data_IF_685698524343
#
_entry.id   IF_685698524343
#
_cell.length_a   1.000
_cell.length_b   1.000
_cell.length_c   1.000
_cell.angle_alpha   90.00
_cell.angle_beta   90.00
_cell.angle_gamma   90.00
#
_symmetry.space_group_name_H-M   'P 1'
#
loop_
_entity.id
_entity.type
_entity.pdbx_description
1 polymer ?
#
# COMPACT_ATOMS: atom_id res chain seq x y z
N UNK A 1 -3.67 -12.41 13.69
CA UNK A 1 -3.88 -11.17 14.41
C UNK A 1 -2.40 -10.73 14.22
N UNK A 2 -1.78 -10.15 13.16
CA UNK A 2 -0.23 -10.11 13.33
C UNK A 2 -0.16 -8.97 13.95
N UNK A 3 0.55 -8.55 15.66
CA UNK A 3 1.01 -7.18 15.71
C UNK A 3 2.53 -7.23 15.22
N UNK A 4 2.75 -6.15 13.69
CA UNK A 4 3.56 -5.61 13.26
C UNK A 4 4.10 -4.51 14.49
N UNK A 5 4.92 -5.09 15.16
CA UNK A 5 5.92 -4.31 16.07
C UNK A 5 6.42 -3.23 16.23
N UNK A 6 5.95 -2.11 15.79
CA UNK A 6 6.59 -0.50 15.80
C UNK A 6 7.95 -0.84 16.32
N UNK A 7 8.91 -1.04 15.59
CA UNK A 7 10.36 -0.44 16.48
C UNK A 7 10.66 0.32 16.81
N UNK A 8 10.08 1.62 16.32
CA UNK A 8 10.50 3.26 16.40
C UNK A 8 9.59 3.87 16.51
N UNK A 9 9.04 4.91 17.37
CA UNK A 9 8.18 5.97 17.55
C UNK A 9 8.38 7.16 17.37
N UNK A 10 8.19 7.66 16.03
CA UNK A 10 8.92 9.29 16.38
C UNK A 10 7.56 10.03 16.72
N UNK A 11 7.65 11.16 17.43
CA UNK A 11 6.51 11.99 17.37
C UNK A 11 6.79 13.25 16.54
N UNK A 12 5.53 13.50 15.65
CA UNK A 12 5.12 14.25 14.70
C UNK A 12 4.22 15.24 15.33
N UNK A 13 4.81 16.63 14.77
CA UNK A 13 3.52 17.86 15.03
C UNK A 13 2.32 18.21 13.71
N UNK A 14 1.45 18.23 14.06
CA UNK A 14 0.85 18.59 13.11
C UNK A 14 0.78 20.10 12.78
N UNK A 15 0.79 20.41 11.67
CA UNK A 15 1.49 21.92 10.92
C UNK A 15 0.07 22.32 10.58
N UNK A 16 0.59 23.32 9.87
CA UNK A 16 -1.08 24.55 9.48
C UNK A 16 -1.56 23.92 8.45
N UNK A 17 -2.72 23.42 8.41
CA UNK A 17 -3.89 22.82 7.55
C UNK A 17 -3.40 21.69 7.55
N UNK A 18 -3.44 20.91 8.65
CA UNK A 18 -3.08 19.15 8.89
C UNK A 18 -2.06 19.07 8.30
N UNK A 19 -0.54 19.43 8.02
CA UNK A 19 0.40 18.91 7.23
C UNK A 19 1.29 18.14 8.37
N UNK A 20 1.57 16.86 7.58
CA UNK A 20 2.49 16.09 9.01
C UNK A 20 3.93 16.50 7.90
N UNK A 21 4.71 16.62 8.93
CA UNK A 21 6.32 16.57 8.21
C UNK A 21 6.94 15.22 8.45
N UNK A 22 7.20 14.67 7.21
CA UNK A 22 7.98 13.23 7.80
C UNK A 22 9.64 13.77 7.73
N UNK A 23 9.94 12.73 9.04
CA UNK A 23 11.60 12.93 9.65
C UNK A 23 12.32 12.54 8.46
N UNK A 24 13.55 13.18 7.99
CA UNK A 24 14.82 12.61 7.24
C UNK A 24 14.46 10.93 7.29
N UNK A 25 14.83 10.73 8.55
CA UNK A 25 15.12 8.79 8.81
C UNK A 25 14.00 7.93 8.04
N UNK A 26 12.39 8.74 8.51
CA UNK A 26 11.42 7.87 7.55
C UNK A 26 11.67 7.89 5.82
N UNK A 27 11.54 9.33 5.57
CA UNK A 27 11.99 9.21 4.06
C UNK A 27 13.12 8.47 3.57
N UNK A 28 14.02 8.46 4.25
CA UNK A 28 15.02 7.41 3.62
C UNK A 28 15.10 6.12 3.81
N UNK A 29 14.46 5.66 4.83
CA UNK A 29 14.50 3.94 5.10
C UNK A 29 13.31 3.55 4.07
N UNK A 30 11.93 4.60 3.69
CA UNK A 30 11.11 4.52 2.80
C UNK A 30 11.30 4.72 1.34
N UNK A 31 12.41 5.05 1.30
CA UNK A 31 13.13 5.50 -0.10
C UNK A 31 12.29 6.83 -0.74
N UNK A 32 11.82 7.53 -0.34
CA UNK A 32 10.23 7.92 -0.32
C UNK A 32 10.88 9.91 -1.14
N UNK A 33 10.95 10.22 -2.26
CA UNK A 33 11.20 11.14 -3.32
C UNK A 33 10.09 12.39 -3.09
N UNK A 34 10.35 13.63 -3.31
CA UNK A 34 9.39 14.61 -3.42
C UNK A 34 8.60 14.14 -5.02
N UNK A 35 7.19 14.26 -4.56
CA UNK A 35 6.10 13.91 -5.67
C UNK A 35 5.71 12.54 -5.48
N UNK A 36 6.67 11.82 -4.88
CA UNK A 36 5.87 10.01 -4.06
C UNK A 36 4.35 10.52 -3.91
N UNK A 37 3.86 9.57 -3.56
CA UNK A 37 2.16 9.61 -3.59
C UNK A 37 2.02 8.63 -2.05
N UNK A 38 1.48 8.77 -1.33
CA UNK A 38 0.98 7.93 -0.10
C UNK A 38 -0.40 7.39 -0.44
N UNK A 39 -0.65 6.53 0.22
CA UNK A 39 -2.58 6.36 0.71
C UNK A 39 -2.11 6.37 1.98
N UNK A 40 -2.93 7.36 2.89
CA UNK A 40 -3.60 7.53 4.41
C UNK A 40 -4.69 6.41 4.42
N UNK A 41 -4.76 5.33 4.97
CA UNK A 41 -5.94 5.56 5.70
C UNK A 41 -5.98 5.48 7.38
N UNK A 42 -7.29 5.68 7.48
CA UNK A 42 -7.78 5.35 9.31
C UNK A 42 -8.52 4.34 9.65
N UNK A 43 -7.43 3.47 10.55
CA UNK A 43 -8.14 2.19 10.92
C UNK A 43 -9.06 2.14 12.04
N UNK A 44 -10.05 1.63 12.08
CA UNK A 44 -11.29 1.64 13.47
C UNK A 44 -10.36 1.94 15.07
N UNK A 45 -9.40 1.78 14.96
CA UNK A 45 -8.65 1.66 16.34
C UNK A 45 -8.20 3.70 16.56
N UNK A 46 -8.23 3.91 15.40
CA UNK A 46 -7.70 5.32 15.40
C UNK A 46 -5.86 5.48 14.57
N UNK A 47 -5.83 4.62 14.21
CA UNK A 47 -4.26 4.37 13.95
C UNK A 47 -4.45 5.27 12.59
N UNK A 48 -3.38 5.94 12.20
CA UNK A 48 -2.82 6.08 10.98
C UNK A 48 -1.91 5.61 9.89
N UNK A 49 -2.71 4.68 8.82
CA UNK A 49 -1.23 4.30 8.04
C UNK A 49 -1.03 5.08 6.84
N UNK A 50 0.46 5.43 6.46
CA UNK A 50 0.92 5.79 5.16
C UNK A 50 1.31 4.29 4.49
N UNK A 51 0.98 4.20 3.52
CA UNK A 51 1.48 3.29 2.34
C UNK A 51 1.85 3.92 0.96
N UNK A 52 3.20 3.41 0.60
CA UNK A 52 3.57 3.73 -0.54
C UNK A 52 2.21 3.24 -1.94
N UNK A 53 1.83 4.37 -2.97
CA UNK A 53 0.98 3.58 -3.73
C UNK A 53 1.84 2.16 -4.55
N UNK A 54 2.95 2.51 -4.62
CA UNK A 54 3.85 1.56 -5.53
C UNK A 54 4.03 0.39 -5.10
N UNK A 55 4.37 0.34 -3.72
CA UNK A 55 4.55 -0.82 -2.63
C UNK A 55 2.83 -1.47 -2.39
N UNK A 56 1.72 -0.54 -2.53
CA UNK A 56 0.45 -1.20 -2.12
C UNK A 56 0.33 -2.15 -3.23
N UNK A 57 0.38 -1.86 -5.00
CA UNK A 57 0.44 -2.38 -6.23
C UNK A 57 1.51 -3.74 -6.06
N UNK A 58 2.56 -3.56 -5.27
CA UNK A 58 3.30 -4.74 -5.32
C UNK A 58 2.00 -6.14 -4.05
N UNK A 59 1.64 -5.56 -3.22
CA UNK A 59 0.89 -6.61 -2.43
C UNK A 59 0.03 -6.77 -3.10
N UNK A 60 -1.11 -6.50 -3.89
CA UNK A 60 -2.16 -6.63 -4.03
C UNK A 60 -1.82 -7.33 -5.54
N UNK A 61 -0.33 -7.90 -6.15
CA UNK A 61 0.00 -8.31 -7.42
C UNK A 61 0.67 -9.62 -6.87
N UNK A 62 -0.27 -10.57 -6.43
CA UNK A 62 0.08 -12.04 -6.43
C UNK A 62 -1.18 -12.56 -5.71
N UNK A 63 -2.08 -11.46 -5.21
CA UNK A 63 -3.96 -12.19 -4.98
C UNK A 63 -4.53 -13.05 -5.83
N UNK A 64 -4.31 -13.15 -6.71
CA UNK A 64 -4.86 -14.30 -7.68
C UNK A 64 -3.82 -15.38 -8.12
N UNK A 65 -2.25 -15.38 -7.44
CA UNK A 65 -1.67 -16.09 -8.30
C UNK A 65 -2.24 -17.50 -7.14
N UNK A 66 -2.63 -17.63 -6.06
CA UNK A 66 -2.77 -18.77 -5.19
C UNK A 66 -3.76 -19.51 -5.63
N UNK A 67 -5.11 -18.99 -6.54
CA UNK A 67 -6.20 -18.88 -7.20
C UNK A 67 -6.05 -19.31 -8.53
N UNK A 68 -5.39 -18.95 -9.53
CA UNK A 68 -4.63 -19.14 -10.78
C UNK A 68 -3.32 -20.40 -10.93
N UNK A 69 -3.32 -21.49 -10.10
CA UNK A 69 -2.03 -22.55 -9.82
C UNK A 69 -1.96 -23.17 -11.58
N UNK A 70 -2.67 -23.41 -12.24
CA UNK A 70 -3.25 -24.11 -13.22
C UNK A 70 -4.50 -23.47 -14.87
N UNK A 71 -4.72 -22.15 -14.25
CA UNK A 71 -5.55 -21.77 -14.89
C UNK A 71 -5.15 -20.45 -15.64
N UNK A 72 -5.14 -19.73 -16.98
CA UNK A 72 -5.51 -18.30 -17.45
C UNK A 72 -6.76 -18.21 -17.38
N UNK A 73 -7.23 -17.18 -16.14
CA UNK A 73 -8.31 -16.57 -16.22
C UNK A 73 -8.63 -15.77 -16.86
N UNK A 74 -7.43 -15.09 -17.88
CA UNK A 74 -7.66 -14.45 -19.11
C UNK A 74 -7.82 -14.62 -20.41
N UNK A 75 -7.35 -15.66 -20.48
CA UNK A 75 -7.60 -16.54 -21.60
C UNK A 75 -8.88 -17.12 -21.47
N UNK A 76 -9.35 -17.59 -20.62
CA UNK A 76 -10.70 -18.12 -20.24
C UNK A 76 -12.02 -16.89 -20.62
N UNK A 77 -11.40 -15.41 -20.33
CA UNK A 77 -12.19 -14.52 -20.29
C UNK A 77 -12.48 -14.05 -22.06
N UNK A 78 -11.46 -14.45 -22.46
CA UNK A 78 -10.94 -13.50 -23.65
C UNK A 78 -12.19 -14.54 -24.65
N UNK A 79 -11.57 -15.74 -24.33
CA UNK A 79 -12.69 -17.01 -25.41
C UNK A 79 -14.05 -16.93 -25.25
N UNK A 80 -14.77 -16.30 -23.89
CA UNK A 80 -16.04 -16.17 -23.75
C UNK A 80 -16.45 -15.42 -24.35
N UNK A 81 -15.89 -13.68 -24.48
CA UNK A 81 -15.90 -12.63 -25.47
C UNK A 81 -15.62 -12.53 -26.68
N UNK A 82 -15.17 -13.75 -27.23
CA UNK A 82 -14.85 -14.22 -29.02
C UNK A 82 -16.06 -14.92 -29.36
N UNK A 83 -16.74 -15.54 -28.48
CA UNK A 83 -17.90 -16.85 -28.81
C UNK A 83 -19.52 -15.95 -28.54
N UNK A 84 -19.04 -14.61 -27.65
CA UNK A 84 -20.81 -13.36 -27.88
C UNK A 84 -20.27 -13.01 -28.67
#
# INVERSE_FOLDING_TARGET
MSVMAHDQALQVQVGDRGRLVLPAEIRERLNLHRGDRLLLTVESDGRLCLANVRQGIRATRGLYRARARHRSLVDELIAERRTA
#
